data_IF_238321051689
#
_entry.id   IF_238321051689
#
_cell.length_a   1.000
_cell.length_b   1.000
_cell.length_c   1.000
_cell.angle_alpha   90.00
_cell.angle_beta   90.00
_cell.angle_gamma   90.00
#
_symmetry.space_group_name_H-M   'P 1'
#
loop_
_entity.id
_entity.type
_entity.pdbx_description
1 polymer ?
#
# COMPACT_ATOMS: atom_id res chain seq x y z
N UNK A 1 1.43 15.77 19.54
CA UNK A 1 2.56 15.25 20.17
C UNK A 1 1.87 15.02 21.81
N UNK A 2 2.73 14.76 22.52
CA UNK A 2 2.50 14.52 24.16
C UNK A 2 2.73 15.44 25.30
N UNK A 3 3.26 16.50 24.22
CA UNK A 3 2.96 17.38 25.22
C UNK A 3 1.35 18.17 25.11
N UNK A 4 0.48 17.81 24.67
CA UNK A 4 -0.80 17.93 24.48
C UNK A 4 -1.52 17.44 24.87
N UNK A 5 -1.21 16.17 25.39
CA UNK A 5 -2.26 14.86 25.92
C UNK A 5 -3.10 15.64 27.39
N UNK A 6 -2.47 16.25 28.52
CA UNK A 6 -2.83 16.65 29.54
C UNK A 6 -3.76 18.11 29.16
N UNK A 7 -4.26 18.33 28.01
CA UNK A 7 -5.08 19.63 27.59
C UNK A 7 -6.51 18.79 27.67
N UNK A 8 -7.81 19.73 27.82
CA UNK A 8 -9.09 19.64 28.03
C UNK A 8 -9.51 18.40 26.40
N UNK A 9 -9.83 17.95 25.96
CA UNK A 9 -10.31 17.42 24.65
C UNK A 9 -11.78 17.67 24.24
N UNK A 10 -12.36 18.51 23.16
CA UNK A 10 -13.36 18.92 23.19
C UNK A 10 -14.04 17.88 22.08
N UNK A 11 -15.70 17.52 22.45
CA UNK A 11 -16.01 16.89 21.58
C UNK A 11 -16.94 15.91 22.65
N UNK A 12 -17.26 14.72 21.99
CA UNK A 12 -18.15 13.31 22.20
C UNK A 12 -17.49 12.13 22.07
N UNK A 13 -16.98 11.13 22.63
CA UNK A 13 -16.40 9.96 22.22
C UNK A 13 -17.85 9.05 21.49
N UNK A 14 -17.40 8.28 20.35
CA UNK A 14 -18.14 7.37 20.59
C UNK A 14 -17.61 6.10 19.50
N UNK A 15 -18.53 5.13 19.42
CA UNK A 15 -17.80 4.13 18.92
C UNK A 15 -19.28 3.12 18.24
N UNK A 16 -18.56 3.05 16.71
CA UNK A 16 -19.41 1.88 16.12
C UNK A 16 -18.81 0.35 16.09
N UNK A 17 -19.04 -0.70 16.72
CA UNK A 17 -18.33 -1.87 16.48
C UNK A 17 -19.66 -2.73 16.38
N UNK A 18 -19.09 -3.73 16.25
CA UNK A 18 -19.61 -5.45 16.07
C UNK A 18 -20.13 -6.01 17.05
N UNK A 19 -19.97 -5.71 18.61
CA UNK A 19 -20.92 -6.16 19.63
C UNK A 19 -21.69 -6.55 19.90
N UNK A 20 -22.15 -7.85 20.28
CA UNK A 20 -23.26 -8.87 20.68
C UNK A 20 -24.27 -7.47 21.45
N UNK A 21 -25.21 -6.90 20.70
CA UNK A 21 -26.23 -6.08 20.97
C UNK A 21 -27.30 -6.40 22.39
N UNK A 22 -27.45 -8.00 22.33
CA UNK A 22 -28.04 -8.99 23.61
C UNK A 22 -26.98 -8.84 24.82
N UNK A 23 -25.88 -8.34 24.92
CA UNK A 23 -25.09 -8.78 25.77
C UNK A 23 -24.34 -10.03 25.79
N UNK A 24 -24.60 -10.26 24.97
CA UNK A 24 -23.80 -12.16 24.36
C UNK A 24 -22.17 -11.89 24.09
N UNK A 25 -21.50 -12.90 23.55
CA UNK A 25 -20.37 -12.46 23.06
C UNK A 25 -20.19 -12.73 21.52
N UNK A 26 -21.60 -12.99 20.30
CA UNK A 26 -21.39 -13.03 19.36
C UNK A 26 -20.86 -11.61 18.62
N UNK A 27 -19.90 -11.06 19.02
CA UNK A 27 -18.84 -9.91 18.97
C UNK A 27 -18.60 -9.79 17.56
N UNK A 28 -19.27 -10.20 16.67
CA UNK A 28 -18.70 -10.01 15.19
C UNK A 28 -20.29 -10.30 13.95
N UNK A 29 -20.25 -9.68 13.14
CA UNK A 29 -21.13 -9.57 11.91
C UNK A 29 -20.45 -10.87 11.06
N UNK A 30 -21.35 -11.36 10.35
CA UNK A 30 -21.11 -11.97 8.78
C UNK A 30 -21.53 -11.38 7.86
N UNK A 31 -20.35 -11.32 6.59
CA UNK A 31 -20.76 -10.86 5.47
C UNK A 31 -20.75 -11.85 4.46
N UNK A 32 -22.03 -11.98 3.86
CA UNK A 32 -22.05 -13.48 2.59
C UNK A 32 -21.19 -13.44 1.77
N UNK A 33 -21.00 -14.50 0.97
CA UNK A 33 -20.20 -14.23 0.05
C UNK A 33 -20.90 -13.26 -1.09
N UNK A 34 -19.94 -12.48 -1.94
CA UNK A 34 -20.58 -11.26 -2.73
C UNK A 34 -21.30 -9.79 -2.05
N UNK A 35 -21.46 -9.89 -0.66
CA UNK A 35 -22.03 -8.98 -0.05
C UNK A 35 -21.06 -7.70 0.69
N UNK A 36 -22.43 -6.81 0.25
CA UNK A 36 -21.78 -5.70 1.03
C UNK A 36 -21.84 -5.37 2.54
N UNK A 37 -21.82 -4.96 3.04
CA UNK A 37 -21.95 -4.57 4.79
C UNK A 37 -21.84 -3.10 5.06
N UNK A 38 -22.50 -2.27 5.34
CA UNK A 38 -22.12 -1.12 6.27
C UNK A 38 -21.55 -1.02 7.80
N UNK A 39 -20.21 -1.09 7.90
CA UNK A 39 -19.87 -1.56 9.31
C UNK A 39 -20.16 -0.07 10.09
N UNK A 40 -19.65 0.96 9.78
CA UNK A 40 -20.14 2.41 9.95
C UNK A 40 -21.00 3.19 8.87
N UNK A 41 -22.48 3.61 9.47
CA UNK A 41 -23.19 4.42 9.04
C UNK A 41 -23.40 6.23 9.93
N UNK A 42 -22.77 7.28 10.07
CA UNK A 42 -22.56 8.28 10.91
C UNK A 42 -23.12 9.86 10.36
N UNK A 43 -23.76 10.06 10.65
CA UNK A 43 -24.60 11.28 10.43
C UNK A 43 -24.11 12.41 12.00
N UNK A 44 -24.05 13.71 10.86
CA UNK A 44 -23.58 14.91 11.88
C UNK A 44 -22.17 15.19 11.45
N UNK A 45 -21.41 15.57 12.63
CA UNK A 45 -19.82 16.17 12.28
C UNK A 45 -19.77 15.59 13.41
N UNK A 46 -17.84 14.79 12.38
CA UNK A 46 -16.99 14.16 13.83
C UNK A 46 -15.81 13.91 13.11
N UNK A 47 -14.38 13.76 13.56
CA UNK A 47 -13.50 12.92 13.02
C UNK A 47 -13.19 11.41 13.47
N UNK A 48 -12.87 10.45 12.70
CA UNK A 48 -12.91 8.67 12.95
C UNK A 48 -11.27 9.16 13.30
N UNK A 49 -10.73 8.51 14.36
CA UNK A 49 -9.48 8.26 15.05
C UNK A 49 -8.93 7.18 14.82
N UNK A 50 -9.82 6.35 15.31
CA UNK A 50 -9.03 4.69 15.51
C UNK A 50 -10.27 3.68 14.06
N UNK A 51 -9.75 3.01 13.68
CA UNK A 51 -10.62 1.48 12.86
C UNK A 51 -9.60 0.86 13.28
N UNK A 52 -10.09 0.02 13.79
CA UNK A 52 -9.56 -1.58 14.31
C UNK A 52 -10.51 -2.76 13.91
N UNK A 53 -9.95 -3.36 12.67
CA UNK A 53 -10.73 -5.10 12.51
C UNK A 53 -9.96 -6.04 12.62
N UNK A 54 -10.96 -7.40 12.44
CA UNK A 54 -10.24 -8.87 11.92
C UNK A 54 -10.83 -9.21 11.58
N UNK A 55 -10.73 -9.87 10.43
CA UNK A 55 -10.93 -10.87 9.19
C UNK A 55 -10.88 -12.37 9.69
N UNK A 56 -11.82 -12.80 9.86
CA UNK A 56 -11.75 -14.41 9.90
C UNK A 56 -12.82 -15.05 8.73
N UNK A 57 -11.84 -15.49 7.83
CA UNK A 57 -12.23 -16.08 6.64
C UNK A 57 -10.98 -17.55 6.02
N UNK A 58 -11.85 -18.29 5.30
CA UNK A 58 -11.40 -19.30 4.56
C UNK A 58 -10.40 -19.44 3.62
N UNK A 59 -10.72 -18.38 2.85
CA UNK A 59 -10.02 -18.10 1.45
C UNK A 59 -8.61 -16.91 2.20
N UNK A 60 -7.94 -17.85 1.63
CA UNK A 60 -6.18 -17.53 1.49
C UNK A 60 -5.75 -16.09 1.02
N UNK A 61 -7.15 -15.21 0.14
CA UNK A 61 -6.64 -13.99 -0.04
C UNK A 61 -7.19 -13.10 -0.15
N UNK A 62 -8.80 -13.64 1.26
CA UNK A 62 -9.53 -12.59 2.08
C UNK A 62 -8.85 -11.58 2.04
N UNK A 63 -7.74 -10.70 2.45
CA UNK A 63 -6.71 -9.57 2.65
C UNK A 63 -6.81 -9.18 1.05
N UNK A 64 -7.12 -9.49 -0.11
CA UNK A 64 -6.53 -8.78 -1.57
C UNK A 64 -8.52 -8.55 -1.60
N UNK A 65 -9.13 -9.73 -1.79
CA UNK A 65 -10.53 -9.61 -1.92
C UNK A 65 -11.70 -9.20 -1.52
N UNK A 66 -10.96 -8.95 0.21
CA UNK A 66 -12.02 -7.86 0.46
C UNK A 66 -12.02 -6.34 0.89
N UNK A 67 -12.91 -5.91 0.29
CA UNK A 67 -12.33 -4.40 0.11
C UNK A 67 -13.42 -3.87 1.05
N UNK A 68 -12.14 -2.32 1.69
CA UNK A 68 -12.42 -1.19 2.03
C UNK A 68 -13.30 0.32 1.32
N UNK A 69 -14.62 0.52 1.63
CA UNK A 69 -15.26 1.88 1.06
C UNK A 69 -15.24 3.01 2.13
N UNK A 70 -14.63 4.50 2.08
CA UNK A 70 -15.27 5.50 2.48
C UNK A 70 -16.22 6.25 1.93
N UNK A 71 -16.69 7.11 2.38
CA UNK A 71 -17.72 7.76 1.93
C UNK A 71 -18.08 9.24 2.84
N UNK A 72 -17.22 10.21 2.31
CA UNK A 72 -17.85 11.85 2.95
C UNK A 72 -19.18 12.18 3.16
N UNK A 73 -19.57 12.66 3.71
CA UNK A 73 -20.81 13.90 3.38
C UNK A 73 -21.65 13.89 2.37
N UNK A 74 -22.14 12.21 2.35
CA UNK A 74 -23.34 11.67 1.57
C UNK A 74 -22.66 11.52 -0.06
N UNK A 75 -21.44 12.03 -0.42
CA UNK A 75 -20.68 11.10 -1.87
C UNK A 75 -21.39 10.13 -2.26
N UNK A 76 -21.24 9.83 -3.79
CA UNK A 76 -21.74 8.91 -4.67
C UNK A 76 -20.64 8.00 -4.79
N UNK A 77 -19.44 8.80 -4.82
CA UNK A 77 -18.29 7.91 -4.98
C UNK A 77 -17.31 7.61 -3.94
N UNK A 78 -16.40 6.60 -3.37
CA UNK A 78 -15.42 6.75 -2.50
C UNK A 78 -14.16 7.72 -2.45
N UNK A 79 -14.02 8.31 -1.48
CA UNK A 79 -13.28 8.68 -0.80
C UNK A 79 -11.78 8.02 -0.60
N UNK A 80 -12.06 7.06 0.14
CA UNK A 80 -11.34 5.89 0.28
C UNK A 80 -11.87 4.38 -0.91
N UNK A 81 -10.94 3.95 -1.46
CA UNK A 81 -11.02 2.65 -2.10
C UNK A 81 -9.86 1.67 -2.10
N UNK A 82 -10.00 0.60 -1.54
CA UNK A 82 -8.64 -0.28 -1.65
C UNK A 82 -8.96 -2.16 -1.12
N UNK A 83 -8.29 -3.04 -1.47
CA UNK A 83 -8.37 -4.32 -0.84
C UNK A 83 -7.94 -4.11 0.65
N UNK A 84 -8.38 -4.47 1.71
CA UNK A 84 -8.67 -4.34 3.23
C UNK A 84 -6.64 -4.54 3.36
N UNK A 85 -5.99 -5.95 2.92
CA UNK A 85 -4.92 -5.90 3.65
C UNK A 85 -3.89 -4.34 3.23
N UNK A 86 -3.98 -4.30 2.08
CA UNK A 86 -3.36 -3.34 1.38
C UNK A 86 -3.56 -1.92 1.94
N UNK A 87 -4.70 -1.09 2.30
CA UNK A 87 -5.19 -0.83 3.08
C UNK A 87 -4.34 -0.61 4.34
N UNK A 88 -4.13 -1.47 5.17
CA UNK A 88 -4.14 -1.11 5.87
C UNK A 88 -2.26 -1.85 5.93
N UNK A 89 -1.69 -1.45 4.62
CA UNK A 89 0.08 -1.46 5.01
C UNK A 89 0.35 -2.93 4.72
N UNK A 90 -0.02 -3.71 4.18
CA UNK A 90 0.60 -5.43 3.74
C UNK A 90 -0.07 -5.83 2.84
N UNK A 91 0.81 -5.88 1.49
CA UNK A 91 0.19 -6.30 0.57
C UNK A 91 0.35 -7.68 0.15
N UNK A 92 0.28 -8.03 -1.14
CA UNK A 92 0.05 -9.31 -1.56
C UNK A 92 -0.87 -10.37 -1.05
N UNK A 93 -2.37 -9.93 -0.22
CA UNK A 93 -3.28 -10.37 -0.05
C UNK A 93 -2.85 -11.60 0.97
N UNK A 94 -2.10 -11.39 1.99
CA UNK A 94 -1.52 -11.78 2.88
C UNK A 94 -1.37 -10.81 4.01
N UNK A 95 -0.94 -11.39 5.73
CA UNK A 95 -0.90 -10.85 6.66
C UNK A 95 0.35 -11.19 7.21
N UNK A 96 1.33 -9.78 7.43
CA UNK A 96 2.54 -9.47 8.03
C UNK A 96 2.38 -8.92 9.52
N UNK A 97 3.35 -9.23 10.33
CA UNK A 97 3.41 -8.20 11.69
C UNK A 97 4.65 -7.09 11.34
N UNK A 98 3.57 -5.66 11.56
CA UNK A 98 3.99 -4.42 11.31
C UNK A 98 3.43 -3.79 12.17
N UNK A 99 4.20 -2.72 12.78
CA UNK A 99 4.04 -1.46 13.22
C UNK A 99 4.55 -0.19 12.91
N UNK A 100 3.60 0.64 12.49
CA UNK A 100 3.90 2.03 12.26
C UNK A 100 3.36 3.44 12.93
N UNK A 101 3.33 3.99 12.74
CA UNK A 101 2.22 5.42 13.34
C UNK A 101 1.08 5.46 13.35
N UNK A 102 0.90 5.33 11.79
CA UNK A 102 -0.84 5.76 11.64
C UNK A 102 -1.39 4.00 11.08
N UNK A 103 -0.56 3.00 10.62
CA UNK A 103 -1.13 2.10 10.51
C UNK A 103 -0.43 0.57 11.22
N UNK A 104 -1.22 -0.74 11.43
CA UNK A 104 -0.37 -1.54 12.43
C UNK A 104 -1.44 -2.80 11.68
N UNK A 105 -0.24 -4.24 11.64
CA UNK A 105 -0.86 -5.08 11.64
C UNK A 105 -0.42 -5.94 12.30
N UNK A 106 -1.41 -6.44 13.47
CA UNK A 106 -0.51 -7.46 14.72
C UNK A 106 -1.16 -8.40 14.32
N UNK A 107 -0.22 -9.93 13.94
CA UNK A 107 -0.24 -10.90 13.93
C UNK A 107 1.17 -11.45 14.67
N UNK A 108 1.22 -13.61 14.60
CA UNK A 108 2.69 -13.79 15.37
C UNK A 108 3.73 -13.23 14.36
N UNK A 109 4.68 -12.99 14.95
CA UNK A 109 5.81 -12.45 14.24
C UNK A 109 6.44 -13.54 14.18
N UNK A 110 7.07 -13.32 12.58
CA UNK A 110 7.71 -14.32 11.92
C UNK A 110 6.72 -15.03 11.36
N UNK A 111 5.54 -14.70 11.29
CA UNK A 111 4.79 -15.84 10.35
C UNK A 111 4.00 -15.23 9.06
N UNK A 112 4.11 -15.30 8.33
CA UNK A 112 2.90 -14.69 7.19
C UNK A 112 1.48 -15.69 7.24
N UNK A 113 0.13 -14.78 7.69
CA UNK A 113 -0.73 -15.87 7.51
C UNK A 113 -1.74 -15.09 7.05
N UNK A 114 -2.83 -15.47 7.44
CA UNK A 114 -4.25 -14.99 6.93
C UNK A 114 -5.30 -14.64 7.86
N UNK A 115 -4.79 -14.17 9.29
CA UNK A 115 -5.34 -13.66 10.03
C UNK A 115 -4.61 -12.53 10.59
N UNK A 116 -4.90 -11.13 11.19
CA UNK A 116 -4.53 -10.03 12.33
C UNK A 116 -5.26 -9.32 12.35
N UNK A 117 -4.80 -8.32 13.83
CA UNK A 117 -5.55 -7.26 14.58
C UNK A 117 -5.06 -6.01 13.62
N UNK A 118 -5.51 -5.37 12.90
CA UNK A 118 -5.26 -4.50 11.67
C UNK A 118 -5.89 -2.90 12.24
N UNK A 119 -4.85 -2.04 12.43
CA UNK A 119 -5.69 -0.88 12.86
C UNK A 119 -5.21 0.30 12.22
N UNK A 120 -6.05 1.44 11.93
CA UNK A 120 -5.67 2.52 11.39
C UNK A 120 -6.16 3.94 12.61
N UNK A 121 -4.92 4.50 12.35
CA UNK A 121 -5.08 5.71 13.05
C UNK A 121 -5.03 7.05 12.48
N UNK A 122 -5.32 7.39 10.70
CA UNK A 122 -5.07 8.67 10.38
C UNK A 122 -6.53 8.81 10.84
N UNK A 123 -6.63 10.43 10.95
CA UNK A 123 -7.92 11.36 11.72
C UNK A 123 -8.57 11.66 10.29
N UNK A 124 -10.06 10.84 10.30
CA UNK A 124 -10.80 10.96 9.06
C UNK A 124 -12.21 11.97 9.29
N UNK A 125 -11.59 13.09 9.04
CA UNK A 125 -12.90 14.41 9.75
C UNK A 125 -14.21 14.28 8.58
N UNK A 126 -15.53 14.25 9.11
CA UNK A 126 -16.17 14.62 8.25
C UNK A 126 -17.62 15.82 8.89
N UNK A 127 -18.23 16.29 7.80
CA UNK A 127 -18.97 17.13 8.54
C UNK A 127 -21.01 17.24 8.42
N UNK A 128 -21.15 15.98 7.73
CA UNK A 128 -22.44 15.94 7.67
C UNK A 128 -22.76 14.85 8.11
N UNK A 129 -21.86 13.84 7.48
CA UNK A 129 -22.06 12.22 7.72
C UNK A 129 -20.94 11.61 6.97
N UNK A 130 -20.24 9.98 7.36
CA UNK A 130 -19.78 9.12 7.21
C UNK A 130 -19.71 7.93 6.81
N UNK A 131 -19.79 7.19 6.19
CA UNK A 131 -19.90 5.34 5.48
C UNK A 131 -18.89 5.09 5.07
N UNK A 132 -18.59 3.90 6.23
CA UNK A 132 -17.82 2.62 5.79
C UNK A 132 -18.41 1.12 5.78
N UNK A 133 -17.55 0.45 4.26
CA UNK A 133 -18.59 -0.32 3.66
C UNK A 133 -17.19 -0.93 3.64
N UNK A 134 -17.44 -2.73 3.61
CA UNK A 134 -16.90 -3.44 3.74
C UNK A 134 -17.39 -4.40 2.54
N UNK A 135 -16.48 -4.82 1.51
CA UNK A 135 -17.45 -5.48 0.44
C UNK A 135 -16.60 -7.35 0.42
N UNK A 136 -17.14 -8.12 0.58
CA UNK A 136 -16.44 -9.37 0.51
C UNK A 136 -17.35 -10.19 -0.74
N UNK A 137 -15.82 -9.88 -1.71
CA UNK A 137 -16.00 -10.58 -2.84
C UNK A 137 -14.61 -11.80 -3.09
N UNK A 138 -14.84 -13.29 -1.85
CA UNK A 138 -14.55 -14.16 -1.70
C UNK A 138 -16.11 -15.29 -2.27
N UNK A 139 -15.42 -16.46 -2.59
CA UNK A 139 -16.73 -16.92 -2.62
C UNK A 139 -17.26 -17.54 -1.72
N UNK A 140 -17.29 -17.26 -0.14
CA UNK A 140 -17.75 -18.24 1.30
C UNK A 140 -17.68 -16.98 2.11
N UNK A 141 -18.62 -17.08 2.94
CA UNK A 141 -18.89 -15.99 4.03
C UNK A 141 -17.07 -15.81 4.99
N UNK A 142 -17.60 -14.07 5.08
CA UNK A 142 -16.40 -13.91 6.49
C UNK A 142 -17.44 -13.47 7.71
N UNK A 143 -15.81 -14.06 8.28
CA UNK A 143 -16.51 -13.09 9.82
C UNK A 143 -15.81 -12.03 10.34
N UNK A 144 -16.30 -10.63 10.40
CA UNK A 144 -16.01 -9.34 10.62
C UNK A 144 -16.11 -8.82 12.09
N UNK A 145 -15.09 -8.53 12.81
CA UNK A 145 -14.97 -8.09 13.93
C UNK A 145 -14.49 -6.34 13.95
N UNK A 146 -14.90 -5.48 13.86
CA UNK A 146 -15.02 -3.95 14.14
C UNK A 146 -14.90 -2.87 14.91
N UNK A 147 -13.63 -1.73 15.11
CA UNK A 147 -14.30 -1.22 16.14
C UNK A 147 -13.60 0.73 15.23
N UNK A 148 -15.25 1.00 14.94
CA UNK A 148 -15.06 2.44 14.40
C UNK A 148 -14.96 3.39 15.48
N UNK A 149 -14.05 4.04 16.33
CA UNK A 149 -14.06 5.16 17.04
C UNK A 149 -14.04 6.27 15.90
N UNK A 150 -14.68 7.24 16.86
CA UNK A 150 -14.61 8.81 16.36
C UNK A 150 -15.01 9.50 17.50
N UNK A 151 -14.68 11.00 16.92
CA UNK A 151 -15.32 12.31 18.33
C UNK A 151 -15.93 12.94 17.46
N UNK A 152 -17.33 12.89 18.11
CA UNK A 152 -18.49 13.72 17.49
C UNK A 152 -18.33 15.21 18.23
N UNK A 153 -18.14 16.10 16.69
CA UNK A 153 -17.57 17.50 17.17
C UNK A 153 -17.74 18.16 15.67
N UNK A 154 -17.94 20.04 16.02
CA UNK A 154 -18.06 20.24 14.74
C UNK A 154 -16.59 20.60 14.15
N UNK A 155 -16.53 20.53 12.92
CA UNK A 155 -15.02 20.37 11.67
C UNK A 155 -15.21 21.30 11.69
N UNK A 156 -13.76 22.46 11.19
CA UNK A 156 -13.47 23.61 10.59
C UNK A 156 -14.40 23.38 8.96
N UNK A 157 -14.69 24.80 8.56
CA UNK A 157 -14.84 24.82 7.06
C UNK A 157 -13.63 24.50 6.30
N UNK A 158 -12.39 25.02 6.62
CA UNK A 158 -11.49 24.63 5.80
C UNK A 158 -10.52 23.35 6.10
N UNK A 159 -11.22 22.18 6.70
CA UNK A 159 -10.64 20.96 6.42
C UNK A 159 -10.39 20.11 5.38
N UNK A 160 -9.76 19.55 5.08
CA UNK A 160 -10.08 18.45 4.17
C UNK A 160 -10.76 17.30 4.51
N UNK A 161 -10.57 16.28 3.40
CA UNK A 161 -11.09 14.78 3.64
C UNK A 161 -9.68 13.95 3.55
N UNK A 162 -9.71 12.92 4.17
CA UNK A 162 -8.97 11.77 4.28
C UNK A 162 -9.06 10.72 3.23
N UNK A 163 -8.27 10.51 2.32
CA UNK A 163 -8.11 9.57 1.21
C UNK A 163 -7.37 8.84 0.92
N UNK A 164 -7.81 7.32 0.18
CA UNK A 164 -7.02 6.37 -0.04
C UNK A 164 -7.28 5.79 -1.14
N UNK A 165 -6.27 5.23 -2.34
CA UNK A 165 -6.72 4.72 -3.42
C UNK A 165 -5.94 3.82 -3.96
N UNK A 166 -6.67 2.29 -4.32
CA UNK A 166 -5.27 1.67 -4.55
C UNK A 166 -5.39 1.16 -5.67
N UNK A 167 -4.01 1.06 -6.50
CA UNK A 167 -3.16 0.33 -7.70
C UNK A 167 -2.68 -0.44 -8.05
N UNK A 168 -2.20 -1.49 -9.31
CA UNK A 168 -1.73 -1.96 -9.47
C UNK A 168 -1.31 -1.74 -11.57
N UNK A 169 0.23 -2.52 -11.39
CA UNK A 169 0.62 -2.66 -12.72
C UNK A 169 1.20 -4.00 -12.63
N UNK A 170 0.78 -5.07 -13.75
CA UNK A 170 1.18 -6.32 -13.72
C UNK A 170 1.19 -7.05 -14.92
N UNK A 171 2.60 -7.15 -15.53
CA UNK A 171 4.08 -6.40 -14.98
C UNK A 171 3.59 -4.83 -15.30
N UNK A 172 4.81 -4.20 -14.89
CA UNK A 172 4.81 -3.12 -15.39
C UNK A 172 5.91 -3.26 -16.21
N UNK A 173 5.59 -2.46 -17.19
CA UNK A 173 5.72 -1.63 -18.91
C UNK A 173 8.04 -1.76 -19.02
N UNK A 174 8.55 -2.57 -18.97
CA UNK A 174 10.01 -2.92 -18.66
C UNK A 174 10.61 -2.37 -20.28
N UNK A 175 11.65 -1.29 -19.92
CA UNK A 175 11.92 -0.66 -21.35
C UNK A 175 13.24 -1.82 -21.72
N UNK A 176 13.65 -2.23 -21.39
CA UNK A 176 14.10 -3.44 -21.51
C UNK A 176 13.89 -4.98 -21.29
N UNK A 177 14.44 -5.71 -22.31
CA UNK A 177 13.98 -6.86 -23.05
C UNK A 177 15.76 -7.65 -21.84
N UNK A 178 14.88 -8.12 -20.48
CA UNK A 178 16.41 -8.17 -20.07
C UNK A 178 16.20 -10.43 -19.84
N UNK A 179 15.79 -10.62 -20.74
CA UNK A 179 15.67 -11.97 -21.14
C UNK A 179 17.15 -11.99 -22.53
N UNK A 180 16.81 -10.95 -23.23
CA UNK A 180 17.70 -10.93 -23.85
C UNK A 180 19.29 -10.86 -23.84
N UNK A 181 18.89 -9.38 -22.51
CA UNK A 181 20.53 -9.22 -22.15
C UNK A 181 21.20 -10.07 -21.27
N UNK A 182 20.31 -10.57 -20.55
CA UNK A 182 20.80 -12.20 -20.10
C UNK A 182 21.51 -13.33 -20.72
N UNK A 183 21.02 -13.20 -21.75
CA UNK A 183 21.96 -13.78 -23.16
C UNK A 183 23.19 -13.40 -23.53
N UNK A 184 23.26 -11.88 -23.44
CA UNK A 184 24.21 -11.53 -23.81
C UNK A 184 25.29 -10.90 -22.87
N UNK A 185 24.97 -11.01 -21.62
CA UNK A 185 25.63 -11.15 -20.86
C UNK A 185 26.46 -12.42 -20.03
N UNK A 186 25.56 -13.11 -20.42
CA UNK A 186 26.57 -14.98 -20.02
C UNK A 186 27.29 -15.07 -21.17
N UNK A 187 26.95 -14.40 -22.22
CA UNK A 187 28.67 -14.61 -23.39
C UNK A 187 29.56 -13.67 -23.22
N UNK A 188 29.53 -12.67 -21.97
CA UNK A 188 30.47 -11.64 -21.50
C UNK A 188 31.48 -11.98 -20.25
N UNK A 189 32.24 -11.90 -20.54
CA UNK A 189 33.52 -11.97 -19.20
C UNK A 189 33.37 -10.97 -18.31
N UNK A 190 32.51 -10.29 -18.32
CA UNK A 190 32.15 -8.84 -17.62
C UNK A 190 31.03 -9.16 -16.43
N UNK A 191 31.18 -9.06 -15.38
CA UNK A 191 30.11 -9.45 -14.55
C UNK A 191 29.09 -7.99 -14.39
N UNK A 192 29.58 -6.56 -14.58
CA UNK A 192 28.44 -5.56 -14.70
C UNK A 192 28.42 -5.34 -16.03
N UNK A 193 28.54 -6.12 -17.26
CA UNK A 193 28.01 -5.97 -18.43
C UNK A 193 26.39 -5.32 -18.52
N UNK A 194 25.56 -6.05 -17.88
CA UNK A 194 24.08 -5.42 -17.96
C UNK A 194 23.91 -4.23 -17.21
N UNK A 195 24.74 -4.04 -15.95
CA UNK A 195 24.16 -3.05 -14.66
C UNK A 195 25.04 -1.55 -16.63
N UNK A 196 26.10 -1.96 -17.25
CA UNK A 196 26.65 -0.93 -17.81
C UNK A 196 25.32 0.00 -18.93
N UNK A 197 24.78 -1.34 -19.31
CA UNK A 197 23.68 -1.10 -20.60
C UNK A 197 22.19 -0.61 -20.11
N UNK A 198 21.78 -0.68 -18.36
CA UNK A 198 20.54 -0.25 -17.88
C UNK A 198 21.07 1.23 -17.08
N UNK A 199 22.07 1.30 -16.41
CA UNK A 199 22.77 2.79 -16.31
C UNK A 199 23.20 3.52 -17.82
N UNK A 200 22.65 3.59 -18.88
CA UNK A 200 22.60 4.09 -19.89
C UNK A 200 21.48 4.91 -20.47
N UNK A 201 20.52 4.30 -19.62
CA UNK A 201 18.92 4.54 -20.36
C UNK A 201 18.94 6.32 -19.53
N UNK A 202 17.61 6.26 -19.74
CA UNK A 202 17.65 7.84 -19.41
C UNK A 202 15.93 7.93 -19.75
N UNK A 203 15.65 8.32 -18.54
CA UNK A 203 14.52 9.04 -18.04
C UNK A 203 14.43 10.35 -17.93
N UNK A 204 13.75 10.83 -19.30
CA UNK A 204 13.39 12.45 -19.20
C UNK A 204 11.99 13.13 -19.80
N UNK A 205 11.19 12.42 -18.64
CA UNK A 205 9.50 12.21 -18.98
C UNK A 205 9.05 12.07 -17.86
N UNK A 206 9.16 11.02 -17.40
CA UNK A 206 8.51 10.24 -15.95
C UNK A 206 6.80 9.42 -16.58
N UNK A 207 6.92 9.16 -17.70
CA UNK A 207 5.76 9.14 -18.41
C UNK A 207 5.32 7.66 -18.22
N UNK A 208 6.21 6.84 -18.42
CA UNK A 208 6.26 5.18 -18.09
C UNK A 208 6.51 4.54 -17.20
N UNK A 209 6.32 5.62 -15.62
CA UNK A 209 6.78 5.39 -14.37
C UNK A 209 5.68 5.01 -13.72
N UNK A 210 5.70 3.44 -12.87
CA UNK A 210 4.67 3.44 -12.22
C UNK A 210 3.97 4.29 -11.13
N UNK A 211 2.86 5.06 -11.46
CA UNK A 211 1.93 5.80 -10.69
C UNK A 211 1.34 5.35 -9.42
N UNK A 212 1.94 5.65 -8.28
CA UNK A 212 1.08 5.89 -7.07
C UNK A 212 -0.23 6.39 -6.99
N UNK A 213 -0.26 7.64 -6.89
CA UNK A 213 -1.15 8.60 -7.00
C UNK A 213 -1.37 9.55 -8.11
N UNK A 214 -2.84 9.67 -8.15
CA UNK A 214 -2.75 11.05 -9.44
C UNK A 214 -3.77 11.67 -9.25
N UNK A 215 -4.19 13.08 -8.37
CA UNK A 215 -5.08 14.02 -7.77
C UNK A 215 -5.38 14.73 -8.24
N UNK A 216 -6.49 15.80 -8.73
CA UNK A 216 -6.18 17.11 -8.91
C UNK A 216 -7.83 17.72 -7.82
N UNK A 217 -7.37 18.46 -7.49
CA UNK A 217 -7.64 19.56 -6.06
C UNK A 217 -6.76 20.37 -5.69
N UNK A 218 -7.01 20.66 -4.19
CA UNK A 218 -5.66 21.43 -2.80
C UNK A 218 -6.12 20.02 -2.29
N UNK A 219 -4.43 20.21 -1.70
CA UNK A 219 -4.51 18.47 -0.29
C UNK A 219 -2.70 18.85 -0.41
N UNK A 220 -2.43 17.95 -0.03
CA UNK A 220 -1.39 17.10 0.83
C UNK A 220 -1.33 15.81 0.94
N UNK A 221 -0.31 15.11 0.45
CA UNK A 221 0.21 13.76 0.76
C UNK A 221 0.74 13.56 1.73
N UNK A 222 0.55 12.06 2.29
CA UNK A 222 0.70 11.80 3.79
C UNK A 222 1.63 10.53 3.93
N UNK A 223 1.76 9.68 2.58
CA UNK A 223 2.18 8.57 2.52
C UNK A 223 1.74 7.62 1.82
N UNK A 224 2.55 6.26 1.81
CA UNK A 224 2.29 4.98 0.86
C UNK A 224 2.39 3.62 1.37
N UNK A 225 1.82 2.70 1.05
CA UNK A 225 2.67 1.81 0.80
C UNK A 225 3.16 1.29 -0.66
N UNK A 226 4.04 0.34 -0.69
CA UNK A 226 4.47 -0.13 -2.24
C UNK A 226 4.73 -1.30 -2.44
N UNK A 227 3.99 -2.34 -3.18
CA UNK A 227 4.44 -3.73 -2.73
C UNK A 227 4.90 -4.23 -4.56
N UNK A 228 6.12 -4.84 -4.38
CA UNK A 228 6.23 -5.61 -5.73
C UNK A 228 6.72 -6.71 -5.46
N UNK A 229 6.36 -7.91 -6.50
CA UNK A 229 6.69 -8.82 -6.58
C UNK A 229 7.94 -9.19 -7.43
N UNK A 230 9.13 -8.93 -7.00
CA UNK A 230 9.94 -9.15 -8.10
C UNK A 230 10.17 -10.18 -9.06
N UNK A 231 9.75 -9.98 -9.97
CA UNK A 231 9.49 -10.99 -11.25
C UNK A 231 10.65 -11.12 -12.30
N UNK A 232 10.89 -9.77 -12.95
CA UNK A 232 12.24 -9.86 -13.65
C UNK A 232 13.36 -8.71 -13.42
N UNK A 233 14.39 -9.74 -12.46
CA UNK A 233 15.72 -8.91 -12.72
C UNK A 233 16.56 -9.00 -13.25
N UNK A 234 17.54 -7.52 -13.48
CA UNK A 234 18.61 -7.44 -14.14
C UNK A 234 19.85 -8.66 -14.23
N UNK A 235 20.24 -8.95 -15.27
CA UNK A 235 20.76 -10.36 -15.17
C UNK A 235 22.32 -10.22 -13.92
N UNK A 236 22.81 -11.19 -13.43
CA UNK A 236 23.70 -10.78 -12.27
C UNK A 236 23.55 -9.67 -10.91
N UNK A 237 22.30 -8.82 -11.09
CA UNK A 237 21.94 -7.97 -10.38
C UNK A 237 20.65 -7.88 -9.51
N UNK A 238 20.35 -8.67 -8.37
CA UNK A 238 18.81 -8.81 -8.02
C UNK A 238 17.79 -7.77 -7.80
N UNK A 239 18.81 -6.49 -7.36
CA UNK A 239 18.33 -5.25 -6.80
C UNK A 239 16.80 -4.50 -7.86
N UNK A 240 15.39 -4.70 -7.07
CA UNK A 240 14.34 -3.98 -8.00
C UNK A 240 14.34 -2.45 -7.58
N UNK A 241 15.20 -2.03 -6.79
CA UNK A 241 14.82 -0.98 -6.34
C UNK A 241 16.14 0.42 -7.03
N UNK A 242 16.65 0.28 -7.59
CA UNK A 242 16.95 1.45 -8.47
C UNK A 242 16.02 2.67 -9.18
N UNK A 243 15.07 2.28 -8.76
CA UNK A 243 13.87 3.46 -9.49
C UNK A 243 13.50 4.71 -8.95
N UNK A 244 13.64 5.81 -9.27
CA UNK A 244 13.57 7.08 -8.64
C UNK A 244 11.99 7.54 -8.84
N UNK A 245 11.65 8.00 -7.28
CA UNK A 245 10.59 8.57 -6.82
C UNK A 245 10.73 10.29 -7.73
N UNK A 246 8.74 10.51 -8.38
CA UNK A 246 9.30 11.92 -9.06
C UNK A 246 7.69 12.54 -8.74
N UNK A 247 7.32 13.40 -7.71
CA UNK A 247 6.32 14.49 -7.46
C UNK A 247 6.21 15.06 -8.83
N UNK A 248 5.43 15.37 -9.72
CA UNK A 248 4.73 16.30 -10.07
C UNK A 248 3.88 17.18 -9.42
N UNK A 249 4.35 18.15 -9.26
CA UNK A 249 3.20 18.91 -8.47
C UNK A 249 2.54 20.14 -8.75
N UNK A 250 1.37 20.33 -9.21
CA UNK A 250 0.42 21.29 -10.19
C UNK A 250 0.96 21.83 -11.06
N UNK A 251 1.21 20.86 -11.87
CA UNK A 251 1.44 20.47 -13.43
C UNK A 251 3.25 20.61 -13.82
N UNK A 252 3.64 20.81 -12.83
CA UNK A 252 5.50 20.77 -13.10
C UNK A 252 5.94 20.30 -14.34
N UNK A 253 6.55 20.80 -15.35
CA UNK A 253 7.46 19.91 -16.19
C UNK A 253 8.45 19.14 -15.16
N UNK A 254 8.92 18.04 -16.54
CA UNK A 254 10.46 17.40 -16.19
C UNK A 254 11.51 18.38 -16.31
N UNK A 255 12.34 18.28 -15.10
CA UNK A 255 12.26 17.48 -14.41
C UNK A 255 11.57 18.16 -12.81
N UNK A 256 10.97 16.81 -12.01
CA UNK A 256 10.18 17.88 -11.30
C UNK A 256 11.30 18.52 -10.10
N UNK A 257 10.45 19.41 -8.73
CA UNK A 257 11.53 19.63 -8.24
C UNK A 257 11.36 18.80 -6.82
N UNK A 258 10.98 17.94 -6.84
CA UNK A 258 11.21 16.90 -5.90
C UNK A 258 11.41 15.58 -6.72
N UNK A 259 12.34 14.96 -6.83
CA UNK A 259 13.44 13.95 -7.80
C UNK A 259 14.09 13.03 -6.65
N UNK A 260 13.76 12.01 -7.28
CA UNK A 260 14.60 10.60 -5.89
C UNK A 260 15.90 10.13 -6.80
N UNK A 261 16.58 9.53 -6.19
CA UNK A 261 17.92 8.90 -6.20
C UNK A 261 17.44 7.16 -6.20
N UNK A 262 16.24 6.42 -5.58
CA UNK A 262 16.00 5.06 -5.48
C UNK A 262 14.89 4.60 -4.72
N UNK A 263 14.41 3.96 -4.86
CA UNK A 263 13.46 3.03 -4.51
C UNK A 263 13.74 3.18 -2.78
N UNK A 264 14.67 2.47 -2.21
CA UNK A 264 15.30 2.29 -0.76
C UNK A 264 15.40 3.61 -0.69
N UNK A 265 16.01 4.72 -0.73
CA UNK A 265 16.48 5.45 -0.59
C UNK A 265 15.08 6.46 -0.12
N UNK A 266 13.99 6.59 -1.26
CA UNK A 266 12.78 7.12 -0.97
C UNK A 266 11.74 6.59 0.25
N UNK A 267 12.18 5.40 0.73
CA UNK A 267 11.53 4.36 1.55
C UNK A 267 12.54 4.46 3.37
N UNK A 268 13.59 5.53 2.90
CA UNK A 268 14.59 5.88 3.98
C UNK A 268 15.32 4.93 4.54
N UNK A 269 15.27 4.09 3.73
CA UNK A 269 17.11 2.72 3.66
C UNK A 269 18.01 3.23 2.83
N UNK A 270 18.96 2.77 2.63
CA UNK A 270 20.42 2.83 1.55
C UNK A 270 20.41 1.48 1.29
N UNK A 271 21.84 1.44 0.25
CA UNK A 271 22.08 0.22 -0.11
C UNK A 271 21.36 -1.29 -0.07
N UNK A 272 20.08 -1.06 -0.76
CA UNK A 272 19.06 -1.54 -0.88
C UNK A 272 18.81 -1.81 0.25
N UNK A 273 18.34 -2.94 1.38
CA UNK A 273 17.48 -3.23 2.66
C UNK A 273 18.66 -4.21 3.32
N UNK A 274 19.63 -3.48 3.59
CA UNK A 274 20.85 -4.87 4.57
C UNK A 274 20.33 -5.02 5.64
N UNK A 275 19.11 -4.51 6.26
CA UNK A 275 18.32 -4.47 7.38
C UNK A 275 17.24 -6.16 7.31
N UNK A 276 16.96 -5.94 5.97
CA UNK A 276 15.86 -7.30 6.06
C UNK A 276 14.43 -6.19 6.62
N UNK A 277 13.92 -6.64 6.88
CA UNK A 277 12.55 -6.59 7.27
C UNK A 277 12.64 -5.52 8.81
N UNK A 278 12.21 -4.46 8.78
CA UNK A 278 12.23 -3.73 9.61
C UNK A 278 10.84 -2.68 10.00
N UNK A 279 10.50 -2.13 11.06
CA UNK A 279 9.55 -1.48 11.56
C UNK A 279 9.64 -0.46 12.38
N UNK A 280 9.57 1.00 11.63
CA UNK A 280 9.66 2.12 12.47
C UNK A 280 8.24 3.07 12.33
N UNK A 281 8.20 4.17 13.09
CA UNK A 281 6.93 4.87 13.22
C UNK A 281 6.47 5.46 11.46
N UNK A 282 7.83 5.68 10.92
CA UNK A 282 7.61 6.55 9.36
C UNK A 282 7.67 5.53 8.37
N UNK A 283 8.55 4.83 8.06
CA UNK A 283 8.73 4.02 7.25
C UNK A 283 9.02 2.68 7.94
N UNK A 284 9.22 1.83 6.91
CA UNK A 284 9.44 0.44 6.91
C UNK A 284 9.25 -0.56 5.74
N UNK A 285 9.52 -1.97 6.19
CA UNK A 285 9.43 -3.25 5.16
C UNK A 285 8.39 -3.93 6.23
N UNK A 286 7.09 -3.82 5.87
CA UNK A 286 6.04 -4.46 5.92
C UNK A 286 6.08 -6.29 6.11
N UNK A 287 6.24 -6.09 4.76
CA UNK A 287 6.52 -7.61 4.03
C UNK A 287 7.55 -7.71 3.37
N UNK A 288 8.65 -9.01 3.86
CA UNK A 288 9.99 -9.25 3.32
C UNK A 288 9.34 -11.05 3.40
N UNK A 289 9.59 -11.05 2.03
CA UNK A 289 9.00 -12.72 1.63
C UNK A 289 9.80 -13.02 0.08
N UNK A 290 11.15 -13.35 0.56
CA UNK A 290 11.89 -13.84 -1.02
C UNK A 290 11.70 -15.62 -1.10
N UNK A 291 11.96 -16.34 -2.43
CA UNK A 291 11.91 -17.11 -2.69
C UNK A 291 12.44 -18.20 -2.49
N UNK A 292 11.94 -19.20 -1.75
CA UNK A 292 12.57 -20.06 -1.06
C UNK A 292 13.27 -21.55 -1.93
N UNK A 293 13.75 -22.60 -1.59
CA UNK A 293 14.67 -23.66 -2.26
C UNK A 293 13.73 -24.67 -2.90
N UNK A 294 12.42 -24.90 -1.78
CA UNK A 294 11.13 -25.40 -2.29
C UNK A 294 10.04 -24.63 -3.05
N UNK A 295 10.29 -23.56 -3.38
CA UNK A 295 8.99 -22.18 -3.72
C UNK A 295 8.22 -21.76 -2.86
N UNK A 296 8.30 -21.58 -1.17
CA UNK A 296 7.47 -20.96 -0.70
C UNK A 296 7.88 -19.61 -0.27
N UNK A 297 7.71 -18.67 -0.38
CA UNK A 297 7.94 -17.65 -0.25
C UNK A 297 7.50 -16.82 0.70
N UNK A 298 6.03 -17.20 1.03
CA UNK A 298 5.26 -16.77 2.14
C UNK A 298 5.97 -17.30 3.83
N UNK A 299 7.17 -17.29 3.39
CA UNK A 299 7.95 -16.95 5.26
C UNK A 299 9.13 -16.08 5.42
N UNK A 300 8.62 -15.15 6.50
CA UNK A 300 9.68 -14.51 6.93
C UNK A 300 11.09 -15.69 7.60
N UNK A 301 12.06 -15.09 6.83
CA UNK A 301 13.96 -15.93 7.36
C UNK A 301 14.36 -15.36 8.26
N UNK A 302 14.73 -15.55 9.07
CA UNK A 302 15.69 -15.74 10.24
C UNK A 302 17.57 -15.06 9.59
N UNK A 303 18.10 -15.91 8.18
CA UNK A 303 18.62 -16.08 7.61
C UNK A 303 18.07 -15.24 6.11
N UNK A 304 18.72 -14.01 5.68
CA UNK A 304 18.90 -13.34 4.64
C UNK A 304 20.38 -13.17 3.91
N UNK A 305 20.34 -14.08 3.12
CA UNK A 305 21.53 -13.78 2.45
C UNK A 305 21.44 -12.45 2.07
N UNK A 306 22.65 -11.61 2.35
CA UNK A 306 22.79 -10.12 1.68
C UNK A 306 23.44 -10.44 -0.10
N UNK A 307 21.85 -9.74 -0.62
CA UNK A 307 21.28 -9.37 -1.89
C UNK A 307 20.58 -10.55 -2.37
N UNK A 308 19.48 -11.30 -1.82
CA UNK A 308 18.51 -11.91 -2.44
C UNK A 308 17.50 -11.36 -1.82
N UNK A 309 17.25 -10.28 -3.02
CA UNK A 309 16.03 -10.09 -3.14
C UNK A 309 14.36 -10.57 -4.18
N UNK A 310 14.71 -11.55 -4.65
CA UNK A 310 13.55 -12.35 -5.12
C UNK A 310 11.65 -12.22 -4.28
N UNK A 311 10.96 -12.54 -4.50
CA UNK A 311 10.01 -12.55 -4.29
C UNK A 311 9.48 -11.85 -3.92
N UNK A 312 8.92 -11.21 -2.42
CA UNK A 312 7.61 -10.19 -2.56
C UNK A 312 8.08 -9.70 -1.07
N UNK A 313 8.07 -8.03 -1.82
CA UNK A 313 8.35 -7.38 -0.42
C UNK A 313 7.09 -5.94 -0.56
N UNK A 314 6.79 -5.81 0.81
CA UNK A 314 5.98 -4.40 1.33
C UNK A 314 6.77 -3.64 2.03
N UNK A 315 6.78 -2.19 1.17
CA UNK A 315 7.39 -1.12 2.10
C UNK A 315 6.46 -0.11 2.16
N UNK A 316 6.66 1.01 3.16
CA UNK A 316 6.34 2.13 3.66
C UNK A 316 6.95 3.09 3.80
N UNK A 317 6.40 4.56 3.17
CA UNK A 317 7.08 5.67 3.90
C UNK A 317 5.39 6.41 4.28
N UNK A 318 5.09 7.32 5.68
CA UNK A 318 4.56 8.37 5.89
C UNK A 318 4.98 9.13 6.48
N UNK A 319 4.56 10.28 5.44
CA UNK A 319 4.83 11.89 5.51
C UNK A 319 4.13 12.98 6.39
N UNK A 320 4.65 12.48 7.46
CA UNK A 320 3.11 12.93 9.01
C UNK A 320 3.97 14.20 9.29
N UNK A 321 5.10 14.16 9.72
CA UNK A 321 6.02 15.56 9.85
C UNK A 321 6.28 16.29 8.45
N UNK A 322 6.61 15.99 7.60
CA UNK A 322 6.97 16.30 6.05
C UNK A 322 5.99 16.10 4.89
N UNK A 323 4.66 16.34 4.74
CA UNK A 323 3.55 15.97 3.62
C UNK A 323 4.17 17.19 2.48
N UNK A 324 3.61 16.82 1.66
CA UNK A 324 3.90 16.29 -0.04
C UNK A 324 2.51 17.59 -0.14
N UNK A 325 3.10 18.88 -0.37
CA UNK A 325 1.69 19.87 -0.12
C UNK A 325 1.13 20.40 -2.14
N UNK A 326 -0.05 20.16 -2.34
CA UNK A 326 -0.28 20.78 -3.57
C UNK A 326 -1.51 21.43 -3.55
N UNK A 327 -1.45 21.91 -4.81
CA UNK A 327 -2.64 23.34 -4.21
C UNK A 327 -3.75 23.08 -6.06
N UNK A 328 -3.48 22.47 -6.98
CA UNK A 328 -3.96 22.23 -8.02
C UNK A 328 -3.66 20.71 -8.01
N UNK A 329 -2.67 19.97 -8.38
CA UNK A 329 -2.64 18.66 -8.16
C UNK A 329 -1.46 17.98 -8.08
N UNK A 330 -1.36 17.05 -8.02
CA UNK A 330 0.13 15.99 -7.34
C UNK A 330 -0.56 14.80 -8.46
N UNK A 331 0.60 14.47 -9.53
CA UNK A 331 0.97 13.14 -9.76
C UNK A 331 2.27 12.45 -9.01
N UNK A 332 2.20 11.33 -8.18
CA UNK A 332 3.78 10.62 -7.83
C UNK A 332 3.62 9.41 -8.00
N UNK A 333 4.68 9.39 -8.72
CA UNK A 333 5.10 7.95 -9.70
C UNK A 333 6.77 7.59 -9.28
N UNK A 334 6.67 6.19 -9.42
CA UNK A 334 8.36 5.82 -8.71
C UNK A 334 8.38 4.99 -10.39
N UNK A 335 9.86 4.90 -10.56
CA UNK A 335 10.19 3.83 -11.59
C UNK A 335 10.35 2.62 -11.45
N UNK A 336 10.17 1.55 -12.14
CA UNK A 336 10.37 0.04 -12.11
C UNK A 336 11.80 0.04 -12.36
N UNK A 337 12.80 0.24 -11.51
CA UNK A 337 14.07 -0.01 -11.90
C UNK A 337 14.58 0.80 -12.74
N UNK A 338 16.12 1.23 -13.15
CA UNK A 338 16.56 2.25 -13.49
C UNK A 338 16.28 2.91 -15.02
N UNK A 339 15.55 4.25 -15.26
CA UNK A 339 15.32 4.22 -16.47
C UNK A 339 13.67 3.23 -16.45
N UNK A 340 12.86 2.57 -15.87
CA UNK A 340 12.07 1.62 -15.91
C UNK A 340 12.60 0.57 -16.71
N UNK A 341 13.61 0.17 -16.44
CA UNK A 341 14.01 -1.32 -17.31
C UNK A 341 13.49 -2.62 -16.51
N UNK A 342 12.70 -2.58 -15.44
CA UNK A 342 12.25 -3.94 -14.98
C UNK A 342 10.94 -4.19 -14.95
N UNK A 343 10.33 -5.31 -15.90
CA UNK A 343 9.18 -5.76 -15.62
C UNK A 343 8.68 -6.67 -14.39
N UNK A 344 8.22 -5.98 -13.50
CA UNK A 344 7.81 -6.37 -11.86
C UNK A 344 5.80 -6.18 -11.68
N UNK A 345 5.59 -6.77 -10.99
CA UNK A 345 4.33 -6.69 -10.51
C UNK A 345 4.31 -5.51 -9.24
N UNK A 346 3.90 -4.67 -9.60
CA UNK A 346 3.63 -3.30 -8.31
C UNK A 346 2.20 -3.16 -8.12
N UNK A 347 2.19 -3.12 -7.00
CA UNK A 347 0.48 -2.21 -6.34
C UNK A 347 1.13 -1.40 -5.09
N UNK A 348 -0.09 -0.79 -4.93
CA UNK A 348 0.42 0.10 -4.20
C UNK A 348 -1.02 1.01 -3.28
N UNK A 349 -1.40 1.44 -2.15
CA UNK A 349 -1.99 2.28 -1.87
C UNK A 349 -0.89 3.67 -1.44
N UNK A 350 -1.79 4.75 -2.25
CA UNK A 350 -1.44 6.40 -1.53
C UNK A 350 -2.27 6.85 -0.42
N UNK A 351 -1.94 7.27 0.75
CA UNK A 351 -2.84 8.05 1.18
C UNK A 351 -2.79 9.71 1.49
N UNK A 352 -3.79 10.39 1.18
CA UNK A 352 -3.29 11.54 1.36
C UNK A 352 -4.75 12.95 1.66
N UNK A 353 -5.12 13.47 2.00
CA UNK A 353 -5.93 14.74 2.56
C UNK A 353 -6.04 15.86 1.40
N UNK A 354 -7.40 16.18 0.91
CA UNK A 354 -7.40 17.00 -0.09
C UNK A 354 -9.06 17.48 0.27
N UNK A 355 -9.41 18.76 -0.46
CA UNK A 355 -10.82 19.18 -0.69
C UNK A 355 -11.61 18.12 -1.45
N UNK A 356 -12.83 18.00 -1.37
CA UNK A 356 -14.20 17.76 -2.48
C UNK A 356 -14.33 18.78 -3.08
N UNK A 357 -15.03 18.40 -4.43
CA UNK A 357 -14.83 17.11 -5.04
C UNK A 357 -13.51 16.56 -5.84
N UNK A 358 -13.16 15.21 -5.00
CA UNK A 358 -11.93 14.91 -5.78
C UNK A 358 -11.92 13.88 -7.23
N UNK A 359 -10.58 14.16 -8.12
CA UNK A 359 -10.64 13.27 -9.14
C UNK A 359 -11.25 11.65 -9.07
N UNK A 360 -11.79 11.34 -9.78
CA UNK A 360 -12.35 9.77 -10.03
C UNK A 360 -10.71 8.45 -9.40
N UNK A 361 -11.09 8.01 -8.90
CA UNK A 361 -10.15 6.79 -8.48
C UNK A 361 -9.83 5.85 -9.94
N UNK A 362 -9.02 5.32 -10.49
CA UNK A 362 -8.93 3.87 -11.02
C UNK A 362 -10.03 2.95 -11.05
N UNK A 363 -10.98 2.42 -11.67
CA UNK A 363 -11.52 1.31 -11.24
C UNK A 363 -10.81 0.54 -11.05
N UNK A 364 -10.98 -0.26 -9.22
CA UNK A 364 -11.18 -1.12 -9.02
C UNK A 364 -11.24 -2.37 -9.78
N UNK A 365 -9.74 -3.04 -9.81
CA UNK A 365 -9.97 -4.13 -11.04
C UNK A 365 -10.44 -5.20 -10.59
N UNK A 366 -11.29 -6.10 -11.42
CA UNK A 366 -11.51 -7.89 -11.70
C UNK A 366 -10.82 -8.35 -10.31
N UNK A 367 -11.52 -9.17 -9.07
CA UNK A 367 -10.55 -9.89 -8.67
C UNK A 367 -9.49 -10.98 -9.20
N UNK A 368 -9.96 -11.43 -9.78
CA UNK A 368 -8.83 -12.56 -10.82
C UNK A 368 -7.39 -11.86 -10.97
N UNK A 369 -7.66 -9.90 -11.60
CA UNK A 369 -6.69 -9.13 -11.80
C UNK A 369 -5.75 -8.26 -10.55
N UNK A 370 -6.52 -8.31 -9.15
CA UNK A 370 -5.90 -8.49 -7.89
C UNK A 370 -4.96 -9.05 -7.67
N UNK A 371 -5.04 -10.77 -7.70
CA UNK A 371 -4.88 -11.70 -6.88
C UNK A 371 -3.24 -11.81 -7.41
N UNK A 372 -2.17 -11.72 -6.01
CA UNK A 372 -0.89 -12.09 -6.25
C UNK A 372 -0.67 -13.12 -7.49
N UNK A 373 0.09 -12.78 -7.63
CA UNK A 373 1.34 -14.12 -8.92
C UNK A 373 1.62 -15.12 -7.50
N UNK A 374 0.78 -17.01 -8.36
CA UNK A 374 1.49 -17.99 -7.66
C UNK A 374 2.72 -18.04 -7.66
N UNK A 375 3.27 -18.01 -6.36
CA UNK A 375 4.78 -18.29 -6.26
C UNK A 375 5.74 -19.15 -7.12
N UNK A 376 4.81 -20.12 -7.68
CA UNK A 376 5.87 -21.29 -8.33
C UNK A 376 6.00 -20.36 -9.74
N UNK A 377 4.88 -19.20 -10.45
CA UNK A 377 4.71 -18.91 -11.35
C UNK A 377 5.63 -17.14 -11.03
N UNK A 378 5.57 -16.59 -9.93
CA UNK A 378 6.94 -15.66 -9.96
C UNK A 378 8.34 -15.84 -9.52
N UNK A 379 8.91 -17.24 -9.20
CA UNK A 379 9.97 -17.78 -9.14
C UNK A 379 10.37 -18.27 -10.22
N UNK A 380 9.70 -18.77 -11.46
CA UNK A 380 9.68 -19.17 -13.10
C UNK A 380 10.05 -17.88 -13.85
N UNK A 381 9.74 -17.00 -13.06
CA UNK A 381 10.14 -15.22 -14.30
C UNK A 381 10.88 -15.15 -13.51
N UNK A 382 11.24 -15.12 -12.27
CA UNK A 382 12.53 -14.38 -11.71
C UNK A 382 13.76 -15.12 -12.29
N UNK A 383 13.74 -16.30 -12.09
CA UNK A 383 15.05 -17.34 -12.97
C UNK A 383 14.76 -17.52 -13.77
N UNK A 384 14.20 -16.95 -14.61
CA UNK A 384 14.14 -16.85 -16.04
C UNK A 384 15.05 -15.79 -16.45
N UNK A 385 15.41 -14.52 -15.89
CA UNK A 385 16.29 -13.47 -16.33
C UNK A 385 17.46 -13.00 -14.93
N UNK A 386 17.67 -13.90 -14.25
CA UNK A 386 18.43 -14.07 -13.12
C UNK A 386 19.41 -14.97 -13.69
#
# INVERSE_FOLDING_TARGET
>A
MMNSLYLRKEGLSRRQSSWDQTGGNRDFIVIEAGQTAAIAEIEGSGIIQHIWMTIAAQNKYAFRKVLIRMYWDGEDKPSVESPVGDFFGVGHGVASHYVSMPLNMITTKGVIEDKAAMNCFFEMPFRNSARIEIINECEDDIVLYFYVDYVEKQIAEDSFYFHASWRRENPTQGTVDLSALKLEHDNQDKANYADQKVYELKNLTGEDNYVLMDAVGEGHYVGCNLSIDHLNPMPGFSWPGEGDDMFFIDGEPWPPRLHGTGTEDYFCAAWGYPSGKYDSPYHGISLYAPIRGNGDAWRESNTILFNDYSGKITQYRFHIVDPVIFRESLRFSIEHGHGNSQSNDYSSVAYWYQREPHKAFPEMLPVTLRLPIPEKDSAKQFYRTF
#
